data_IF_634809820290
#
_entry.id   IF_634809820290
#
_cell.length_a   1.000
_cell.length_b   1.000
_cell.length_c   1.000
_cell.angle_alpha   90.00
_cell.angle_beta   90.00
_cell.angle_gamma   90.00
#
_symmetry.space_group_name_H-M   'P 1'
#
loop_
_entity.id
_entity.type
_entity.pdbx_description
1 polymer ?
#
# COMPACT_ATOMS: atom_id res chain seq x y z
N UNK A 1 17.31 8.76 28.65
CA UNK A 1 16.10 9.00 29.09
C UNK A 1 15.55 7.63 30.16
N UNK A 2 15.27 8.56 31.55
CA UNK A 2 14.64 6.97 32.34
C UNK A 2 13.52 6.51 31.60
N UNK A 3 13.18 5.85 31.94
CA UNK A 3 11.86 4.58 32.08
C UNK A 3 10.87 5.17 32.21
N UNK A 4 9.45 5.92 31.48
CA UNK A 4 8.45 6.35 32.08
C UNK A 4 8.01 5.39 33.10
N UNK A 5 8.38 5.76 34.18
CA UNK A 5 7.45 4.89 35.43
C UNK A 5 5.56 5.20 34.82
N UNK A 6 5.36 3.81 34.86
CA UNK A 6 3.62 3.70 33.95
C UNK A 6 3.02 3.25 35.47
N UNK A 7 2.60 3.94 36.28
CA UNK A 7 2.62 3.74 37.53
C UNK A 7 1.30 4.30 37.63
N UNK A 8 0.26 3.95 39.08
CA UNK A 8 -0.60 5.01 38.98
C UNK A 8 -1.33 6.37 39.18
N UNK A 9 0.17 7.18 39.05
CA UNK A 9 0.21 8.65 38.94
C UNK A 9 0.11 8.80 37.48
N UNK A 10 0.94 7.79 36.88
CA UNK A 10 0.78 8.10 35.49
C UNK A 10 -0.69 7.72 34.75
N UNK A 11 -0.95 6.74 35.40
CA UNK A 11 -2.53 6.67 34.95
C UNK A 11 -3.20 7.60 35.31
N UNK A 12 -2.90 7.92 36.59
CA UNK A 12 -4.53 9.34 36.56
C UNK A 12 -3.86 10.57 35.23
N UNK A 13 -2.94 10.86 35.42
CA UNK A 13 -2.85 11.72 34.46
C UNK A 13 -2.92 11.29 33.17
N UNK A 14 -2.96 10.36 32.29
CA UNK A 14 -3.83 10.34 31.00
C UNK A 14 -5.02 10.27 31.49
N UNK A 15 -5.76 9.65 32.49
CA UNK A 15 -6.91 10.21 32.68
C UNK A 15 -7.34 11.50 32.24
N UNK A 16 -6.75 12.55 33.12
CA UNK A 16 -7.02 13.66 33.05
C UNK A 16 -6.78 14.75 31.76
N UNK A 17 -5.71 13.95 31.00
CA UNK A 17 -5.43 14.21 29.70
C UNK A 17 -6.89 13.88 28.64
N UNK A 18 -7.04 12.74 28.55
CA UNK A 18 -8.25 12.13 27.87
C UNK A 18 -9.57 13.11 28.18
N UNK A 19 -9.86 13.24 29.34
CA UNK A 19 -10.93 14.00 30.37
C UNK A 19 -10.93 15.58 29.58
N UNK A 20 -10.20 16.01 28.96
CA UNK A 20 -9.38 17.52 29.12
C UNK A 20 -9.83 17.78 27.37
N UNK A 21 -9.23 16.20 26.65
CA UNK A 21 -9.56 16.19 25.17
C UNK A 21 -10.80 15.96 24.66
N UNK A 22 -11.31 15.45 25.02
CA UNK A 22 -13.16 15.33 25.24
C UNK A 22 -13.52 16.52 25.52
N UNK A 23 -13.64 16.63 26.26
CA UNK A 23 -14.34 18.58 26.49
C UNK A 23 -14.09 19.44 25.10
N UNK A 24 -12.54 19.31 24.80
CA UNK A 24 -12.55 20.57 23.90
C UNK A 24 -12.96 19.97 22.62
N UNK A 25 -13.26 18.76 22.18
CA UNK A 25 -14.05 17.96 21.11
C UNK A 25 -15.47 18.31 21.27
N UNK A 26 -15.66 18.05 22.37
CA UNK A 26 -17.68 18.53 22.78
C UNK A 26 -17.93 19.84 22.77
N UNK A 27 -16.95 20.57 23.26
CA UNK A 27 -17.53 22.28 23.12
C UNK A 27 -16.80 22.62 21.70
N UNK A 28 -16.77 22.06 20.47
CA UNK A 28 -16.71 21.88 19.19
C UNK A 28 -14.84 23.05 18.89
N UNK A 29 -14.15 22.81 19.65
CA UNK A 29 -13.01 23.65 19.82
C UNK A 29 -11.97 22.42 19.61
N UNK A 30 -10.63 23.01 18.60
CA UNK A 30 -9.56 22.35 17.99
C UNK A 30 -9.05 21.76 19.69
N UNK A 31 -8.89 20.68 19.15
CA UNK A 31 -7.62 19.89 20.03
C UNK A 31 -6.73 19.27 19.53
N UNK A 32 -5.94 20.02 18.28
CA UNK A 32 -5.18 19.21 17.76
C UNK A 32 -3.50 19.16 18.65
N UNK A 33 -3.48 19.74 19.90
CA UNK A 33 -1.98 20.63 20.58
C UNK A 33 -2.23 19.51 21.10
N UNK A 34 -3.46 19.16 22.19
CA UNK A 34 -3.47 18.39 23.00
C UNK A 34 -3.38 16.96 22.61
N UNK A 35 -3.77 16.61 21.69
CA UNK A 35 -3.45 15.29 21.38
C UNK A 35 -2.55 15.04 20.56
N UNK A 36 -1.50 15.59 19.72
CA UNK A 36 -0.01 15.58 19.59
C UNK A 36 0.42 15.17 20.74
N UNK A 37 0.39 16.42 22.06
CA UNK A 37 1.29 16.10 23.23
C UNK A 37 1.07 15.26 23.87
N UNK A 38 -0.30 14.54 24.27
CA UNK A 38 -0.87 13.11 24.77
C UNK A 38 0.21 11.94 23.48
N UNK A 39 -0.11 12.14 22.39
CA UNK A 39 0.48 11.08 21.36
C UNK A 39 2.46 11.05 21.76
N UNK A 40 3.01 12.31 22.05
CA UNK A 40 4.30 12.29 22.08
C UNK A 40 4.57 11.87 23.92
N UNK A 41 3.41 11.93 24.73
CA UNK A 41 3.56 11.31 26.15
C UNK A 41 3.80 10.07 26.01
N UNK A 42 2.79 9.33 25.39
CA UNK A 42 2.72 7.69 25.40
C UNK A 42 3.49 6.99 24.46
N UNK A 43 3.59 7.62 23.46
CA UNK A 43 4.07 7.20 22.13
C UNK A 43 3.10 6.15 21.62
N UNK A 44 2.31 6.91 20.93
CA UNK A 44 0.95 6.59 20.28
C UNK A 44 0.22 7.66 19.25
N UNK A 45 -0.42 7.06 18.55
CA UNK A 45 -0.50 7.98 17.07
C UNK A 45 -2.38 7.79 17.12
N UNK A 46 -2.80 8.30 18.33
CA UNK A 46 -4.10 8.39 18.29
C UNK A 46 -4.49 9.88 17.70
N UNK A 47 -6.09 9.75 17.02
CA UNK A 47 -6.37 11.06 16.07
C UNK A 47 -7.76 11.47 17.09
N UNK A 48 -8.56 12.51 16.76
CA UNK A 48 -9.56 13.05 17.69
C UNK A 48 -10.66 11.99 17.18
N UNK A 49 -10.83 11.04 16.26
CA UNK A 49 -12.12 10.23 16.13
C UNK A 49 -11.99 9.31 17.58
N UNK A 50 -10.60 8.93 18.22
CA UNK A 50 -10.51 7.87 19.05
C UNK A 50 -11.46 8.62 20.21
N UNK A 51 -10.89 9.84 20.64
CA UNK A 51 -11.50 10.87 21.82
C UNK A 51 -12.64 11.03 22.07
N UNK A 52 -13.52 10.76 20.49
CA UNK A 52 -15.09 11.12 20.15
C UNK A 52 -15.77 10.22 20.74
N UNK A 53 -15.02 8.84 20.35
CA UNK A 53 -15.68 7.54 20.25
C UNK A 53 -15.44 6.24 20.31
N UNK A 54 -13.60 6.21 21.41
CA UNK A 54 -13.76 5.40 21.95
C UNK A 54 -14.81 4.52 22.78
N UNK A 55 -15.48 5.12 23.41
CA UNK A 55 -16.94 4.32 24.36
C UNK A 55 -17.79 3.60 23.63
N UNK A 56 -17.48 3.46 22.23
CA UNK A 56 -18.23 2.43 21.85
C UNK A 56 -17.88 1.54 21.27
N UNK A 57 -16.29 0.94 21.75
CA UNK A 57 -15.88 -0.19 21.62
C UNK A 57 -15.21 -0.55 22.79
N UNK A 58 -14.88 0.71 23.44
CA UNK A 58 -14.01 0.19 25.12
C UNK A 58 -14.09 0.98 25.73
N UNK A 59 -13.70 0.65 27.46
CA UNK A 59 -14.18 1.41 28.22
C UNK A 59 -12.62 2.84 28.35
N UNK A 60 -12.66 3.60 29.32
CA UNK A 60 -11.91 4.27 29.82
C UNK A 60 -11.11 4.22 30.18
N UNK A 61 -10.92 3.17 31.45
CA UNK A 61 -9.79 2.45 31.74
C UNK A 61 -8.96 1.50 30.99
N UNK A 62 -9.78 0.78 29.60
CA UNK A 62 -9.16 -0.07 28.80
C UNK A 62 -8.24 0.91 28.00
N UNK A 63 -8.67 2.25 27.43
CA UNK A 63 -8.04 3.01 26.61
C UNK A 63 -6.77 3.61 27.49
N UNK A 64 -6.89 4.13 28.80
CA UNK A 64 -5.93 4.37 29.49
C UNK A 64 -4.81 3.36 29.69
N UNK A 65 -5.17 2.34 30.02
CA UNK A 65 -4.09 0.78 29.76
C UNK A 65 -3.24 0.54 28.02
N UNK A 66 -4.33 1.16 27.67
CA UNK A 66 -4.13 0.61 26.03
C UNK A 66 -2.63 2.17 26.13
N UNK A 67 -3.00 3.40 26.19
CA UNK A 67 -2.19 4.65 26.28
C UNK A 67 -1.03 4.19 27.45
N UNK A 68 -0.74 3.39 28.41
CA UNK A 68 0.08 3.03 29.00
C UNK A 68 1.16 2.44 28.80
N UNK A 69 0.62 1.50 27.45
CA UNK A 69 1.64 0.50 26.60
C UNK A 69 2.57 1.40 25.48
N UNK A 70 3.44 1.43 25.32
CA UNK A 70 4.24 1.64 24.09
C UNK A 70 3.55 1.27 22.68
N UNK A 71 4.01 1.70 21.77
CA UNK A 71 3.90 0.79 20.37
C UNK A 71 4.38 -0.21 20.47
N UNK A 72 3.90 -1.33 20.58
CA UNK A 72 4.69 -2.83 19.89
C UNK A 72 4.89 -2.72 18.74
N UNK A 73 6.49 -3.07 19.13
CA UNK A 73 7.37 -2.86 17.57
C UNK A 73 8.03 -4.19 17.49
N UNK A 74 8.58 -4.35 16.13
CA UNK A 74 9.08 -5.71 16.17
C UNK A 74 10.31 -5.38 16.50
N UNK A 75 11.11 -6.90 17.69
CA UNK A 75 11.74 -6.93 18.56
C UNK A 75 12.75 -8.31 17.83
N UNK A 76 14.02 -7.50 17.31
CA UNK A 76 14.76 -8.10 16.53
C UNK A 76 15.49 -9.46 17.36
N UNK A 77 15.44 -9.79 18.04
CA UNK A 77 16.03 -10.93 18.85
C UNK A 77 15.07 -12.09 19.93
N UNK A 78 13.34 -11.68 19.40
CA UNK A 78 12.54 -12.51 19.90
C UNK A 78 12.35 -13.89 20.11
N UNK A 79 12.37 -14.48 20.54
CA UNK A 79 12.91 -16.30 20.77
C UNK A 79 11.27 -16.64 19.99
N UNK A 80 11.24 -18.19 19.85
CA UNK A 80 10.32 -18.82 19.34
C UNK A 80 9.61 -18.80 20.77
N UNK A 81 10.08 -19.13 22.01
CA UNK A 81 9.30 -19.55 23.33
C UNK A 81 8.46 -18.10 23.88
N UNK A 82 9.15 -16.65 23.47
CA UNK A 82 8.24 -15.88 24.00
C UNK A 82 7.62 -15.40 22.99
N UNK A 83 7.42 -15.81 21.66
CA UNK A 83 6.28 -15.93 20.53
C UNK A 83 5.32 -17.03 21.30
N UNK A 84 5.67 -18.09 21.97
CA UNK A 84 4.47 -18.74 22.26
C UNK A 84 4.15 -18.49 23.62
N UNK A 85 4.72 -17.56 24.16
CA UNK A 85 4.24 -17.09 25.60
C UNK A 85 3.05 -15.85 25.15
N UNK A 86 3.69 -15.27 24.62
CA UNK A 86 2.69 -14.33 23.65
C UNK A 86 1.49 -14.52 23.43
N UNK A 87 1.31 -15.52 22.68
CA UNK A 87 0.02 -16.36 22.17
C UNK A 87 -0.65 -17.12 22.67
N UNK A 88 0.34 -17.99 23.84
CA UNK A 88 -0.66 -18.49 25.09
C UNK A 88 -1.40 -17.66 26.13
N UNK A 89 -0.84 -16.36 26.06
CA UNK A 89 -1.49 -14.96 27.20
C UNK A 89 -2.56 -14.74 26.52
N UNK A 90 -2.70 -14.56 24.67
CA UNK A 90 -3.73 -13.97 23.78
C UNK A 90 -5.07 -14.84 24.15
N UNK A 91 -4.50 -16.21 24.31
CA UNK A 91 -5.63 -17.06 24.59
C UNK A 91 -6.67 -17.65 25.86
N UNK A 92 -5.69 -16.31 26.88
CA UNK A 92 -6.48 -16.45 28.43
C UNK A 92 -7.83 -15.30 28.31
N UNK A 93 -8.84 -16.06 28.36
CA UNK A 93 -9.96 -14.81 28.40
C UNK A 93 -9.99 -14.17 29.59
N UNK A 94 -8.89 -13.93 30.56
CA UNK A 94 -8.82 -13.14 31.58
C UNK A 94 -8.28 -12.09 31.06
N UNK A 95 -7.07 -11.67 30.18
CA UNK A 95 -6.60 -10.94 30.05
C UNK A 95 -7.47 -9.76 29.18
N UNK A 96 -7.00 -8.30 30.13
CA UNK A 96 -7.60 -7.25 29.70
C UNK A 96 -7.36 -6.69 28.49
N UNK A 97 -8.44 -5.83 27.88
CA UNK A 97 -8.52 -5.53 26.59
C UNK A 97 -7.29 -4.95 26.16
N UNK A 98 -6.62 -3.82 27.21
CA UNK A 98 -5.41 -2.87 27.10
C UNK A 98 -4.48 -3.84 26.41
N UNK A 99 -4.14 -4.96 27.17
CA UNK A 99 -3.39 -6.08 27.40
C UNK A 99 -3.93 -6.96 25.94
N UNK A 100 -4.92 -7.29 25.72
CA UNK A 100 -4.99 -8.57 24.46
C UNK A 100 -4.44 -7.83 23.32
N UNK A 101 -4.51 -6.34 22.92
CA UNK A 101 -4.42 -5.31 22.04
C UNK A 101 -3.18 -4.77 22.18
N UNK A 102 -2.27 -4.81 22.76
CA UNK A 102 -0.93 -4.95 23.05
C UNK A 102 0.09 -6.41 22.36
N UNK A 103 -0.38 -7.27 22.83
CA UNK A 103 0.12 -8.91 22.43
C UNK A 103 -0.27 -8.65 21.30
N UNK A 104 -1.27 -8.81 21.19
CA UNK A 104 -2.16 -8.86 19.46
C UNK A 104 -0.89 -8.10 18.73
N UNK A 105 -0.87 -6.85 18.63
CA UNK A 105 0.01 -5.73 17.78
C UNK A 105 1.55 -6.27 17.97
N UNK A 106 1.72 -6.26 19.10
CA UNK A 106 3.40 -7.34 18.95
C UNK A 106 3.41 -8.61 18.60
N UNK A 107 2.84 -9.56 18.67
CA UNK A 107 2.87 -10.69 17.92
C UNK A 107 2.53 -10.52 15.88
N UNK A 108 1.77 -9.52 15.78
CA UNK A 108 1.63 -9.31 14.14
C UNK A 108 2.88 -8.70 13.81
N UNK A 109 3.41 -7.41 14.69
CA UNK A 109 4.64 -6.95 14.29
C UNK A 109 5.86 -7.99 14.38
N UNK A 110 6.03 -9.22 14.95
CA UNK A 110 6.72 -10.11 15.38
C UNK A 110 7.09 -11.50 14.36
N UNK A 111 5.69 -11.61 13.57
CA UNK A 111 5.48 -12.91 12.54
C UNK A 111 5.09 -12.68 10.73
N UNK A 112 5.38 -13.46 10.31
CA UNK A 112 5.19 -12.98 8.31
C UNK A 112 3.87 -13.45 8.17
N UNK A 113 2.94 -13.91 9.28
CA UNK A 113 1.66 -14.29 8.64
C UNK A 113 0.91 -12.94 9.02
N UNK A 114 0.24 -12.53 8.14
CA UNK A 114 -1.01 -11.48 7.69
C UNK A 114 -1.97 -11.85 8.56
N UNK A 115 -2.68 -10.85 9.48
CA UNK A 115 -4.33 -11.81 10.23
C UNK A 115 -3.98 -12.83 11.19
N UNK A 116 -2.25 -13.05 11.82
CA UNK A 116 -2.28 -13.99 12.92
C UNK A 116 -3.39 -14.46 13.60
N UNK A 117 -4.18 -13.25 14.14
CA UNK A 117 -5.37 -12.95 15.21
C UNK A 117 -6.37 -14.29 14.69
N UNK A 118 -6.30 -14.40 13.03
CA UNK A 118 -7.50 -15.55 12.94
C UNK A 118 -7.31 -17.01 13.95
N UNK A 119 -5.71 -17.31 13.78
CA UNK A 119 -5.31 -18.35 13.96
C UNK A 119 -5.68 -18.59 15.73
N UNK A 120 -6.16 -17.25 16.19
CA UNK A 120 -6.18 -17.43 17.61
C UNK A 120 -7.65 -17.16 18.32
N UNK A 121 -8.68 -16.95 17.46
CA UNK A 121 -9.79 -16.75 17.75
C UNK A 121 -10.35 -17.49 16.53
N UNK A 122 -10.32 -18.08 15.87
CA UNK A 122 -10.69 -18.86 15.03
C UNK A 122 -10.73 -20.27 15.17
N UNK A 123 -9.59 -20.54 15.30
CA UNK A 123 -8.78 -22.11 15.13
C UNK A 123 -8.47 -22.68 16.76
N UNK A 124 -8.94 -23.82 16.64
CA UNK A 124 -8.59 -24.81 18.18
C UNK A 124 -7.38 -25.30 17.93
N UNK A 125 -6.74 -24.56 17.92
CA UNK A 125 -4.49 -24.54 18.11
C UNK A 125 -3.84 -24.20 19.36
N UNK A 126 -3.22 -24.90 20.05
CA UNK A 126 -2.26 -24.88 21.28
C UNK A 126 -1.44 -23.82 20.65
N UNK A 127 -1.18 -22.68 21.43
CA UNK A 127 -0.02 -21.69 21.14
C UNK A 127 1.23 -22.11 20.46
N UNK A 128 1.56 -23.12 20.47
CA UNK A 128 3.21 -23.76 19.68
C UNK A 128 2.39 -23.88 18.36
N UNK A 129 1.63 -24.29 17.88
CA UNK A 129 0.68 -24.94 16.58
C UNK A 129 0.88 -23.52 16.21
N UNK A 130 0.00 -22.61 16.46
CA UNK A 130 -0.28 -20.88 16.07
C UNK A 130 1.15 -20.41 15.75
N UNK A 131 1.86 -20.14 16.67
CA UNK A 131 3.31 -19.96 16.07
C UNK A 131 4.20 -20.93 15.22
N UNK A 132 3.76 -22.33 15.49
CA UNK A 132 4.57 -22.72 14.25
C UNK A 132 4.21 -22.54 12.53
N UNK A 133 2.76 -22.40 12.37
CA UNK A 133 1.67 -21.96 11.63
C UNK A 133 2.34 -20.32 10.78
N UNK A 134 2.05 -19.64 12.00
CA UNK A 134 2.45 -18.12 11.96
C UNK A 134 3.67 -17.90 10.91
N UNK A 135 4.52 -18.49 11.40
CA UNK A 135 6.12 -18.57 11.04
C UNK A 135 6.39 -19.29 9.97
N UNK A 136 5.65 -20.03 9.50
CA UNK A 136 6.50 -21.00 8.57
C UNK A 136 5.29 -20.68 7.41
N UNK A 137 4.71 -19.26 7.32
CA UNK A 137 3.51 -18.34 6.35
C UNK A 137 4.76 -18.18 5.48
N UNK A 138 4.60 -18.42 4.28
CA UNK A 138 5.10 -17.98 3.12
C UNK A 138 3.82 -17.17 2.53
N UNK A 139 4.25 -16.02 1.80
CA UNK A 139 3.03 -15.09 1.43
C UNK A 139 2.73 -15.77 -0.20
N UNK A 140 1.33 -16.12 -0.52
CA UNK A 140 1.16 -16.53 -1.62
C UNK A 140 2.12 -15.85 -2.58
N UNK A 141 2.90 -16.00 -3.55
CA UNK A 141 3.70 -15.41 -4.58
C UNK A 141 2.68 -15.77 -5.38
N UNK A 142 1.80 -15.47 -6.17
CA UNK A 142 1.81 -15.07 -7.69
C UNK A 142 2.64 -15.46 -8.85
N UNK A 143 2.75 -16.69 -9.54
CA UNK A 143 3.70 -16.44 -10.47
C UNK A 143 3.94 -15.76 -10.50
N UNK A 144 5.10 -15.24 -11.06
CA UNK A 144 5.78 -14.36 -11.97
C UNK A 144 4.56 -14.18 -13.51
N UNK A 145 4.86 -13.39 -14.31
CA UNK A 145 4.20 -13.53 -15.61
C UNK A 145 5.10 -15.49 -16.23
N UNK A 146 4.23 -15.99 -16.70
CA UNK A 146 4.84 -17.30 -17.24
C UNK A 146 5.56 -16.33 -18.75
N UNK A 147 6.75 -16.86 -18.48
CA UNK A 147 7.79 -16.86 -19.73
C UNK A 147 7.52 -16.19 -21.04
N UNK A 148 6.38 -17.35 -21.27
CA UNK A 148 5.37 -17.47 -22.79
C UNK A 148 5.06 -15.83 -22.50
N UNK A 149 4.07 -15.15 -21.65
CA UNK A 149 3.63 -13.49 -21.65
C UNK A 149 4.93 -12.28 -21.97
N UNK A 150 5.71 -13.04 -21.25
CA UNK A 150 6.74 -11.47 -21.14
C UNK A 150 7.72 -11.30 -22.42
N UNK A 151 7.99 -12.33 -22.90
CA UNK A 151 8.92 -12.06 -23.95
C UNK A 151 8.01 -11.17 -25.34
N UNK A 152 6.83 -11.57 -25.60
CA UNK A 152 5.93 -11.31 -26.33
C UNK A 152 5.70 -10.10 -26.23
N UNK A 153 5.45 -9.64 -25.02
CA UNK A 153 4.67 -8.76 -24.06
C UNK A 153 6.16 -7.79 -24.34
N UNK A 154 7.49 -7.47 -23.90
CA UNK A 154 8.38 -6.61 -23.98
C UNK A 154 9.03 -6.50 -25.41
N UNK A 155 8.34 -7.39 -26.03
CA UNK A 155 8.61 -7.10 -27.70
C UNK A 155 7.74 -6.33 -28.61
N UNK A 156 6.58 -6.21 -28.02
CA UNK A 156 5.71 -5.67 -27.96
C UNK A 156 5.88 -3.75 -27.75
N UNK A 157 6.16 -3.83 -26.22
CA UNK A 157 6.88 -2.58 -25.82
C UNK A 157 8.11 -1.91 -27.00
N UNK A 158 8.85 -3.02 -27.02
CA UNK A 158 10.15 -2.24 -28.36
C UNK A 158 9.73 -2.03 -29.05
N UNK A 159 9.11 -2.81 -29.97
CA UNK A 159 7.93 -2.47 -31.30
C UNK A 159 7.64 -1.17 -31.31
N UNK A 160 6.83 -1.08 -30.17
CA UNK A 160 6.24 0.77 -29.85
C UNK A 160 6.95 1.90 -30.12
N UNK A 161 8.21 1.27 -28.95
CA UNK A 161 9.09 2.50 -28.93
C UNK A 161 9.64 2.91 -30.42
N UNK A 162 10.22 1.70 -31.26
CA UNK A 162 10.74 1.83 -32.53
C UNK A 162 9.47 2.55 -33.55
N UNK A 163 8.50 1.78 -34.16
CA UNK A 163 7.74 2.41 -34.89
C UNK A 163 6.34 3.44 -34.26
N UNK A 164 6.51 4.19 -32.89
CA UNK A 164 5.48 5.17 -32.64
C UNK A 164 3.84 4.45 -32.70
N UNK A 165 3.16 2.90 -32.72
CA UNK A 165 2.41 2.65 -33.25
C UNK A 165 2.25 1.03 -31.83
N UNK A 166 1.25 1.50 -31.27
CA UNK A 166 0.73 0.40 -30.02
C UNK A 166 -0.90 -0.09 -30.46
N UNK A 167 -0.58 -1.52 -30.75
CA UNK A 167 -1.54 -2.53 -31.29
C UNK A 167 -2.13 -1.77 -32.45
N UNK A 168 -1.07 -0.87 -33.64
CA UNK A 168 -1.59 -0.53 -34.38
C UNK A 168 -2.42 0.93 -34.54
N UNK A 169 -2.62 1.63 -32.97
CA UNK A 169 -2.68 2.81 -32.84
C UNK A 169 -1.22 3.63 -32.78
N UNK A 170 -1.81 4.77 -33.54
CA UNK A 170 -0.23 5.71 -34.29
C UNK A 170 -0.17 6.78 -32.28
N UNK A 171 1.26 6.59 -31.91
CA UNK A 171 1.17 8.02 -30.91
C UNK A 171 1.52 9.06 -31.74
N UNK A 172 0.86 10.09 -31.69
CA UNK A 172 1.84 11.28 -31.85
C UNK A 172 1.00 11.68 -33.05
N UNK A 173 -0.41 11.10 -33.18
CA UNK A 173 -1.01 11.19 -34.98
C UNK A 173 -2.67 11.77 -34.45
N UNK A 174 -2.84 11.97 -35.52
CA UNK A 174 -4.32 12.64 -35.24
C UNK A 174 -5.55 11.60 -35.49
N UNK A 175 -5.81 11.40 -33.97
CA UNK A 175 -7.16 10.31 -33.63
C UNK A 175 -8.18 10.53 -34.43
N UNK A 176 -8.48 11.37 -35.71
CA UNK A 176 -9.74 11.15 -36.19
C UNK A 176 -9.29 10.51 -37.51
N UNK A 177 -8.25 10.98 -38.22
CA UNK A 177 -7.67 9.95 -39.51
C UNK A 177 -7.29 9.50 -39.19
N UNK A 178 -7.13 8.71 -37.36
CA UNK A 178 -7.06 6.94 -37.11
C UNK A 178 -8.62 6.51 -37.04
N UNK A 179 -9.25 7.11 -36.44
CA UNK A 179 -10.90 6.51 -37.03
C UNK A 179 -11.33 6.42 -38.07
N UNK A 180 -11.06 7.56 -38.56
CA UNK A 180 -11.75 7.27 -40.24
C UNK A 180 -10.74 5.98 -40.84
N UNK A 181 -9.73 5.84 -40.80
CA UNK A 181 -8.54 4.53 -41.40
C UNK A 181 -8.79 3.42 -41.35
N UNK A 182 -9.10 3.02 -40.06
CA UNK A 182 -9.68 1.80 -38.64
C UNK A 182 -10.92 0.97 -39.25
N UNK A 183 -10.89 0.03 -39.04
CA UNK A 183 -12.11 -1.23 -39.18
C UNK A 183 -12.97 -0.88 -38.11
N UNK A 184 -14.53 -0.79 -38.46
CA UNK A 184 -15.51 -0.48 -37.56
C UNK A 184 -15.28 -1.61 -35.95
N UNK A 185 -14.73 -2.34 -35.29
CA UNK A 185 -14.22 -3.46 -34.91
C UNK A 185 -13.65 -2.44 -33.49
N UNK A 186 -13.28 -1.36 -33.49
CA UNK A 186 -12.30 -0.71 -32.70
C UNK A 186 -13.13 0.49 -32.09
N UNK A 187 -14.64 0.42 -32.41
CA UNK A 187 -15.38 1.13 -31.90
C UNK A 187 -16.16 1.41 -30.23
N UNK A 188 -15.20 0.11 -30.13
CA UNK A 188 -15.72 -0.09 -28.36
C UNK A 188 -15.53 0.64 -27.32
N UNK A 189 -15.34 1.84 -27.97
CA UNK A 189 -14.92 3.37 -27.05
C UNK A 189 -16.09 3.71 -25.79
N UNK A 190 -15.67 3.25 -24.89
CA UNK A 190 -15.85 4.16 -23.68
C UNK A 190 -15.42 5.54 -23.31
N UNK A 191 -15.66 6.55 -23.63
CA UNK A 191 -15.35 7.91 -23.65
C UNK A 191 -15.62 7.93 -21.76
N UNK A 192 -14.30 8.13 -21.30
CA UNK A 192 -14.19 8.28 -19.69
C UNK A 192 -14.38 9.55 -19.27
N UNK A 193 -13.88 10.38 -19.87
CA UNK A 193 -13.53 12.16 -19.49
C UNK A 193 -13.77 12.48 -20.72
N UNK A 194 -13.46 13.62 -21.38
CA UNK A 194 -13.94 14.48 -22.44
C UNK A 194 -12.52 13.96 -23.31
N UNK A 195 -11.32 14.12 -22.58
CA UNK A 195 -9.74 13.53 -23.71
C UNK A 195 -9.60 12.00 -23.21
N UNK A 196 -10.02 11.62 -22.12
CA UNK A 196 -9.81 10.58 -21.66
C UNK A 196 -10.86 8.70 -22.68
N UNK A 197 -10.12 7.93 -23.20
CA UNK A 197 -10.94 7.11 -24.07
C UNK A 197 -10.33 5.62 -23.48
N UNK A 198 -11.64 5.01 -22.98
CA UNK A 198 -11.14 3.09 -22.62
C UNK A 198 -11.35 2.40 -24.07
N UNK A 199 -10.46 1.39 -24.16
CA UNK A 199 -10.73 0.46 -24.64
C UNK A 199 -10.65 -0.87 -24.57
N UNK A 200 -10.78 -1.32 -22.71
CA UNK A 200 -11.03 -2.56 -22.35
C UNK A 200 -9.78 -3.04 -22.09
N UNK A 201 -8.41 -2.50 -22.10
CA UNK A 201 -7.35 -3.20 -22.24
C UNK A 201 -5.98 -2.13 -21.95
N UNK A 202 -6.29 -0.82 -22.36
CA UNK A 202 -5.56 0.50 -21.87
C UNK A 202 -6.56 1.27 -22.25
N UNK A 203 -6.10 2.81 -22.18
CA UNK A 203 -6.51 3.96 -21.96
C UNK A 203 -5.62 4.98 -23.33
N UNK A 204 -6.64 5.61 -23.72
CA UNK A 204 -6.27 7.03 -24.72
C UNK A 204 -6.71 8.13 -23.89
N UNK A 205 -5.46 9.01 -24.04
CA UNK A 205 -5.18 10.16 -23.93
C UNK A 205 -5.33 11.09 -24.79
N UNK A 206 -6.15 11.98 -25.17
CA UNK A 206 -5.90 12.87 -26.49
C UNK A 206 -5.32 14.31 -25.45
N UNK A 207 -4.71 15.28 -26.84
CA UNK A 207 -4.31 16.40 -26.44
C UNK A 207 -4.43 17.60 -28.10
N UNK A 208 -5.06 18.05 -27.94
CA UNK A 208 -5.28 19.15 -29.54
C UNK A 208 -5.72 17.95 -30.79
N UNK A 209 -6.86 17.01 -30.23
CA UNK A 209 -7.01 15.92 -31.26
C UNK A 209 -5.88 14.94 -31.77
N UNK A 210 -4.59 15.10 -30.88
CA UNK A 210 -3.62 14.21 -30.81
C UNK A 210 -3.62 13.07 -30.02
N UNK A 211 -3.40 11.61 -30.61
CA UNK A 211 -2.97 10.58 -29.28
C UNK A 211 -1.98 11.04 -28.23
N UNK A 212 -2.08 11.48 -27.35
CA UNK A 212 -1.09 11.83 -26.57
C UNK A 212 -0.06 11.08 -26.41
N UNK A 213 -1.36 10.16 -25.33
CA UNK A 213 -0.63 9.13 -24.40
C UNK A 213 -1.25 7.82 -24.81
N UNK A 214 -0.72 6.39 -24.37
CA UNK A 214 -1.08 5.32 -24.03
C UNK A 214 -0.74 5.06 -23.00
N UNK A 215 -1.64 4.45 -21.78
CA UNK A 215 -1.86 4.39 -20.24
C UNK A 215 -2.41 2.85 -20.36
N UNK A 216 -0.93 1.30 -20.66
CA UNK A 216 -1.38 -0.19 -20.38
C UNK A 216 -1.47 -0.17 -18.91
N UNK A 217 -2.26 -1.02 -18.27
CA UNK A 217 -1.90 -1.80 -16.76
C UNK A 217 -1.62 -2.86 -17.13
N UNK A 218 -0.71 -3.41 -15.83
CA UNK A 218 0.45 -4.32 -15.86
C UNK A 218 -0.88 -5.42 -15.89
N UNK A 219 0.00 -5.95 -17.73
CA UNK A 219 -0.56 -7.26 -18.05
C UNK A 219 0.01 -8.64 -17.60
N UNK A 220 1.32 -8.21 -16.97
CA UNK A 220 2.45 -9.44 -16.77
C UNK A 220 3.50 -8.49 -15.43
N UNK A 221 3.23 -9.59 -14.50
CA UNK A 221 4.23 -9.35 -12.89
C UNK A 221 5.31 -8.90 -13.38
N UNK A 222 6.27 -7.99 -14.31
CA UNK A 222 7.63 -7.79 -14.64
C UNK A 222 8.11 -6.41 -13.31
N UNK A 223 9.59 -6.90 -12.57
CA UNK A 223 10.27 -5.94 -11.97
C UNK A 223 11.48 -5.62 -13.12
N UNK A 224 11.73 -4.50 -12.11
CA UNK A 224 13.10 -3.31 -12.74
C UNK A 224 13.89 -4.31 -13.34
N UNK A 225 14.21 -5.31 -12.56
CA UNK A 225 15.56 -5.98 -13.54
C UNK A 225 15.34 -6.67 -14.78
N UNK A 226 13.93 -7.51 -15.10
CA UNK A 226 13.62 -8.21 -16.09
C UNK A 226 13.45 -7.14 -17.46
N UNK A 227 12.82 -5.68 -16.86
CA UNK A 227 13.05 -5.09 -18.07
C UNK A 227 14.10 -4.57 -18.30
N UNK A 228 15.19 -3.89 -17.67
CA UNK A 228 16.26 -3.81 -17.92
C UNK A 228 17.52 -4.67 -18.57
N UNK A 229 17.06 -6.22 -18.39
CA UNK A 229 17.84 -7.25 -19.13
C UNK A 229 17.23 -6.98 -20.53
N UNK A 230 15.90 -6.30 -20.50
CA UNK A 230 15.46 -6.89 -21.90
C UNK A 230 15.45 -5.26 -22.96
N UNK A 231 15.71 -4.55 -22.25
CA UNK A 231 15.95 -2.96 -23.07
C UNK A 231 16.46 -2.21 -22.61
N UNK A 232 17.75 -2.79 -21.68
CA UNK A 232 19.05 -1.86 -21.27
C UNK A 232 19.05 -0.85 -20.25
N UNK A 233 19.32 -0.34 -19.60
CA UNK A 233 19.68 0.78 -18.57
C UNK A 233 18.44 1.61 -19.21
N UNK A 234 17.56 1.92 -18.32
CA UNK A 234 17.01 3.61 -18.24
C UNK A 234 16.80 3.96 -17.33
N UNK A 235 16.25 5.19 -17.49
CA UNK A 235 16.32 6.54 -16.36
C UNK A 235 15.08 6.12 -14.96
N UNK A 236 15.69 5.89 -14.03
CA UNK A 236 15.48 5.75 -12.53
C UNK A 236 14.66 7.05 -11.85
N UNK A 237 13.71 6.83 -11.72
CA UNK A 237 13.04 8.10 -11.02
C UNK A 237 12.09 7.25 -9.50
N UNK A 238 12.47 7.52 -8.29
CA UNK A 238 11.69 6.83 -7.16
C UNK A 238 10.84 8.29 -6.23
N UNK A 239 10.03 7.90 -5.75
CA UNK A 239 9.32 8.68 -4.51
C UNK A 239 8.50 7.70 -3.80
N UNK A 240 7.83 8.06 -2.69
CA UNK A 240 7.98 6.89 -1.26
C UNK A 240 6.73 5.56 -1.67
N UNK A 241 5.80 6.29 -2.51
CA UNK A 241 4.93 5.31 -3.14
C UNK A 241 5.42 4.18 -4.38
N UNK A 242 5.70 5.36 -5.53
CA UNK A 242 6.01 4.46 -6.72
C UNK A 242 7.63 4.91 -7.41
N UNK A 243 7.83 4.07 -8.07
CA UNK A 243 9.38 4.04 -8.94
C UNK A 243 9.11 3.68 -10.25
N UNK A 244 9.42 4.79 -10.88
CA UNK A 244 9.29 4.77 -12.49
C UNK A 244 10.79 4.51 -13.31
N UNK A 245 10.27 3.65 -14.19
CA UNK A 245 11.70 3.50 -15.26
C UNK A 245 11.37 4.03 -16.21
N UNK A 246 12.05 4.78 -17.12
CA UNK A 246 11.61 5.78 -18.28
C UNK A 246 13.04 5.17 -19.67
N UNK A 247 12.34 4.98 -20.54
CA UNK A 247 13.30 4.97 -21.73
C UNK A 247 12.48 5.91 -22.48
N UNK A 248 13.62 6.26 -23.18
CA UNK A 248 13.29 7.44 -24.47
C UNK A 248 13.55 6.70 -26.09
N UNK A 249 12.89 7.45 -26.81
CA UNK A 249 13.35 7.41 -28.33
C UNK A 249 13.14 8.64 -29.32
N UNK A 250 13.13 8.73 -30.09
CA UNK A 250 12.75 10.45 -30.75
C UNK A 250 11.10 10.01 -30.71
N UNK A 251 10.43 9.65 -31.00
CA UNK A 251 8.60 10.01 -31.01
C UNK A 251 7.75 9.00 -29.83
N UNK A 252 8.82 8.30 -29.16
CA UNK A 252 7.77 7.90 -27.92
C UNK A 252 8.49 7.90 -26.50
N UNK A 253 8.05 8.07 -25.16
CA UNK A 253 8.43 8.07 -24.50
C UNK A 253 8.07 6.55 -23.47
N UNK A 254 8.48 5.66 -23.09
CA UNK A 254 8.45 4.85 -22.13
C UNK A 254 8.00 4.87 -20.61
N UNK A 255 7.39 5.22 -20.06
CA UNK A 255 7.23 5.43 -18.73
C UNK A 255 6.40 4.26 -18.13
N UNK A 256 7.96 3.47 -17.26
CA UNK A 256 6.84 1.95 -16.28
C UNK A 256 7.28 2.30 -14.83
N UNK A 257 6.19 2.48 -14.44
CA UNK A 257 5.46 2.59 -12.98
C UNK A 257 5.09 1.26 -12.02
N UNK A 258 5.84 1.73 -11.23
CA UNK A 258 6.39 -0.11 -10.14
C UNK A 258 5.99 0.64 -8.62
N UNK A 259 5.25 -0.28 -8.35
CA UNK A 259 5.33 -0.17 -6.36
C UNK A 259 6.24 -0.30 -6.17
N UNK A 260 6.95 1.11 -4.73
CA UNK A 260 7.79 1.29 -4.29
C UNK A 260 8.17 -0.32 -3.55
N UNK A 261 7.01 -0.34 -2.61
CA UNK A 261 7.09 -1.48 -1.49
C UNK A 261 7.52 -2.68 -2.20
N UNK A 262 7.38 -3.20 -3.31
CA UNK A 262 7.21 -4.57 -3.67
C UNK A 262 8.34 -4.75 -5.41
N UNK A 263 8.03 -3.64 -6.37
CA UNK A 263 8.89 -3.38 -7.05
C UNK A 263 8.15 -4.19 -8.26
N UNK A 264 6.63 -4.29 -7.99
CA UNK A 264 5.90 -4.64 -9.28
C UNK A 264 4.96 -3.76 -10.28
N UNK A 265 5.23 -4.09 -11.86
CA UNK A 265 5.03 -2.77 -12.56
C UNK A 265 3.36 -3.06 -12.09
N UNK A 266 3.21 -1.48 -12.49
CA UNK A 266 1.67 -1.19 -12.05
C UNK A 266 1.06 -0.86 -13.48
N UNK A 267 1.51 -0.31 -14.23
CA UNK A 267 1.17 0.33 -15.99
C UNK A 267 2.57 0.92 -16.53
N UNK A 268 1.80 0.71 -17.68
CA UNK A 268 3.03 1.69 -18.48
C UNK A 268 2.50 2.41 -19.57
N UNK A 269 3.13 4.13 -19.17
CA UNK A 269 2.75 5.34 -19.86
C UNK A 269 3.32 5.19 -21.37
N UNK A 270 3.21 5.11 -22.61
CA UNK A 270 4.13 5.66 -23.77
C UNK A 270 2.94 6.79 -24.18
N UNK A 271 4.05 7.89 -24.57
CA UNK A 271 3.74 9.02 -24.63
C UNK A 271 4.53 9.60 -25.67
N UNK A 272 4.20 10.63 -26.57
CA UNK A 272 4.59 11.26 -27.29
C UNK A 272 5.64 12.56 -27.03
N UNK A 273 6.44 12.70 -27.60
CA UNK A 273 8.00 13.49 -27.73
C UNK A 273 7.05 14.64 -28.27
N UNK A 274 6.13 14.70 -29.16
CA UNK A 274 5.70 15.81 -30.18
C UNK A 274 5.52 17.55 -29.20
N UNK A 275 5.27 16.90 -27.68
CA UNK A 275 4.53 18.42 -27.08
C UNK A 275 5.92 18.67 -25.90
N UNK A 276 7.58 17.59 -26.28
CA UNK A 276 8.14 18.04 -25.15
C UNK A 276 9.07 19.15 -25.86
N UNK A 277 9.24 20.30 -25.57
CA UNK A 277 10.01 21.27 -26.43
C UNK A 277 10.78 21.93 -24.73
#
# INVERSE_FOLDING_TARGET
MEPIKRDPAFKARLKREIEHIETLLEEGQGAEEEIQAFNELTGRTYDAYIFSHYWSAISLEDLIEEACQGEPTRIPDITREELVEIARRLQDEELSHGDTKFYMQLLEANVPMPEVSDLIYWEDLEPEQIIERAMAYESIRLPGPEPERFGPWIDEMKSTMANSLFRGIPIGQSYSEFVQATTPGLQALKQLDDDHYDYGGFQIELCDEVIYAITVPAEVEVTIEQIETSMGSGEVHATEEYCFLTYYSEQVIANFKFNASNQRLIEVRLITTMFMD
#
